data_IF_582950340403
#
_entry.id   IF_582950340403
#
_cell.length_a   1.000
_cell.length_b   1.000
_cell.length_c   1.000
_cell.angle_alpha   90.00
_cell.angle_beta   90.00
_cell.angle_gamma   90.00
#
_symmetry.space_group_name_H-M   'P 1'
#
loop_
_entity.id
_entity.type
_entity.pdbx_description
1 polymer ?
#
# COMPACT_ATOMS: atom_id res chain seq x y z
N UNK A 1 38.06 -24.47 -2.31
CA UNK A 1 37.66 -23.54 -1.19
C UNK A 1 36.75 -24.27 -0.37
N UNK A 2 36.78 -23.86 0.85
CA UNK A 2 35.92 -25.05 2.20
C UNK A 2 34.47 -24.52 1.61
N UNK A 3 33.62 -25.46 1.94
CA UNK A 3 32.12 -25.12 1.80
C UNK A 3 31.77 -24.11 3.00
N UNK A 4 32.48 -24.06 4.03
CA UNK A 4 32.17 -23.18 5.27
C UNK A 4 31.70 -21.52 4.58
N UNK A 5 33.16 -21.47 3.93
CA UNK A 5 33.76 -20.13 3.38
C UNK A 5 32.31 -19.84 2.50
N UNK A 6 31.62 -20.87 1.60
CA UNK A 6 30.36 -20.26 0.92
C UNK A 6 29.20 -19.84 1.24
N UNK A 7 29.21 -21.10 2.39
CA UNK A 7 27.91 -21.03 3.49
C UNK A 7 27.96 -19.27 3.99
N UNK A 8 28.87 -19.04 4.43
CA UNK A 8 29.32 -17.55 5.27
C UNK A 8 28.54 -16.68 4.28
N UNK A 9 29.69 -16.70 3.26
CA UNK A 9 29.59 -15.73 1.94
C UNK A 9 27.84 -15.72 1.36
N UNK A 10 27.43 -16.86 1.43
CA UNK A 10 25.64 -17.34 0.97
C UNK A 10 24.96 -16.41 1.94
N UNK A 11 25.11 -16.72 3.67
CA UNK A 11 24.70 -15.85 4.66
C UNK A 11 24.54 -14.89 4.85
N UNK A 12 26.04 -14.11 4.43
CA UNK A 12 26.25 -12.50 4.16
C UNK A 12 25.74 -12.06 3.43
N UNK A 13 25.05 -12.26 2.44
CA UNK A 13 25.05 -12.23 0.73
C UNK A 13 23.00 -12.01 1.41
N UNK A 14 22.36 -13.32 1.69
CA UNK A 14 21.44 -13.49 1.75
C UNK A 14 20.60 -12.91 2.60
N UNK A 15 21.63 -12.42 3.85
CA UNK A 15 20.66 -11.91 5.15
C UNK A 15 21.18 -10.34 5.29
N UNK A 16 21.47 -9.99 3.96
CA UNK A 16 21.78 -8.52 3.61
C UNK A 16 20.91 -7.56 2.72
N UNK A 17 19.80 -8.33 2.81
CA UNK A 17 18.52 -7.80 1.56
C UNK A 17 17.67 -7.33 2.64
N UNK A 18 17.39 -7.00 4.11
CA UNK A 18 16.81 -6.49 4.42
C UNK A 18 17.33 -4.62 4.43
N UNK A 19 16.51 -4.06 3.46
CA UNK A 19 16.94 -3.11 3.44
C UNK A 19 18.16 -2.28 4.22
N UNK A 20 19.39 -1.80 3.54
CA UNK A 20 20.76 -0.88 3.90
C UNK A 20 20.34 0.30 4.49
N UNK A 21 19.15 0.93 3.41
CA UNK A 21 18.64 2.05 4.18
C UNK A 21 17.79 2.29 5.36
N UNK A 22 16.94 1.06 5.51
CA UNK A 22 16.38 1.17 7.36
C UNK A 22 17.35 1.19 8.11
N UNK A 23 18.58 0.35 7.88
CA UNK A 23 19.58 -0.24 8.68
C UNK A 23 20.35 1.46 9.05
N UNK A 24 20.57 1.94 7.79
CA UNK A 24 21.56 2.76 8.06
C UNK A 24 20.70 4.16 9.05
N UNK A 25 19.24 4.28 8.78
CA UNK A 25 18.37 5.35 9.73
C UNK A 25 18.45 4.76 10.90
N UNK A 26 18.22 3.43 11.14
CA UNK A 26 18.29 2.78 12.85
C UNK A 26 19.62 3.18 13.25
N UNK A 27 20.56 3.12 12.61
CA UNK A 27 21.95 3.52 13.15
C UNK A 27 21.71 4.91 13.34
N UNK A 28 21.20 5.84 12.80
CA UNK A 28 21.30 7.25 12.70
C UNK A 28 20.88 7.40 14.13
N UNK A 29 19.32 7.23 14.14
CA UNK A 29 18.67 7.42 14.88
C UNK A 29 19.45 6.74 16.54
N UNK A 30 20.00 5.69 16.44
CA UNK A 30 20.83 5.37 17.35
C UNK A 30 22.03 6.20 17.65
N UNK A 31 22.67 6.61 17.23
CA UNK A 31 23.87 7.32 17.11
C UNK A 31 23.79 8.14 17.88
N UNK A 32 22.30 9.35 17.61
CA UNK A 32 21.68 10.38 17.63
C UNK A 32 21.60 10.40 19.08
N UNK A 33 21.00 9.07 19.33
CA UNK A 33 19.88 8.34 20.65
C UNK A 33 21.09 9.00 21.92
N UNK A 34 22.39 7.69 21.49
CA UNK A 34 23.93 8.11 22.26
C UNK A 34 24.67 9.10 22.65
N UNK A 35 24.56 9.97 21.70
CA UNK A 35 25.25 11.15 21.92
C UNK A 35 24.21 12.56 23.00
N UNK A 36 22.86 12.05 22.95
CA UNK A 36 21.81 12.98 23.40
C UNK A 36 21.75 12.59 24.99
N UNK A 37 22.47 11.05 25.28
CA UNK A 37 22.54 10.08 26.25
C UNK A 37 23.88 10.05 26.67
N UNK A 38 24.92 10.98 26.46
CA UNK A 38 26.39 10.23 27.10
C UNK A 38 26.54 9.53 27.85
N UNK A 39 27.30 8.29 28.03
CA UNK A 39 27.77 7.73 28.81
C UNK A 39 28.83 6.58 28.81
N UNK A 40 29.58 6.48 30.20
CA UNK A 40 31.14 6.35 29.74
C UNK A 40 31.05 5.25 28.97
N UNK A 41 30.38 3.93 29.22
CA UNK A 41 30.01 2.71 28.72
C UNK A 41 29.43 2.85 27.25
N UNK A 42 28.78 3.69 27.39
CA UNK A 42 28.03 3.97 25.50
C UNK A 42 29.08 4.04 24.39
N UNK A 43 30.83 4.64 25.07
CA UNK A 43 31.61 4.84 23.77
C UNK A 43 32.01 3.77 22.98
N UNK A 44 32.43 2.31 23.55
CA UNK A 44 32.92 1.69 22.52
C UNK A 44 31.62 0.93 21.34
N UNK A 45 29.98 1.33 22.52
CA UNK A 45 29.42 1.16 21.64
C UNK A 45 28.45 2.00 20.75
N UNK A 46 29.40 3.35 20.94
CA UNK A 46 29.62 4.27 19.81
C UNK A 46 29.86 4.59 18.55
N UNK A 47 31.20 3.58 18.78
CA UNK A 47 32.54 3.37 17.78
C UNK A 47 31.59 2.29 16.55
N UNK A 48 31.40 1.31 17.69
CA UNK A 48 30.56 0.09 17.04
C UNK A 48 29.73 0.76 15.67
N UNK A 49 28.93 1.64 16.25
CA UNK A 49 27.74 2.15 15.41
C UNK A 49 28.40 2.86 14.23
N UNK A 50 29.18 3.96 14.77
CA UNK A 50 29.78 4.69 13.46
C UNK A 50 30.65 3.99 12.26
N UNK A 51 31.04 2.86 13.03
CA UNK A 51 31.96 2.11 12.20
C UNK A 51 31.37 1.23 11.67
N UNK A 52 30.21 0.80 11.53
CA UNK A 52 28.99 0.02 11.53
C UNK A 52 28.31 0.88 10.17
N UNK A 53 28.41 2.07 10.56
CA UNK A 53 27.47 3.25 9.35
C UNK A 53 28.30 3.55 8.62
N UNK A 54 29.92 3.89 8.41
CA UNK A 54 31.07 4.02 7.74
C UNK A 54 30.91 2.51 6.53
N UNK A 55 30.91 1.38 7.13
CA UNK A 55 31.25 0.32 6.29
C UNK A 55 29.93 -0.17 5.26
N UNK A 56 28.84 0.29 5.70
CA UNK A 56 27.75 0.05 5.16
C UNK A 56 27.05 1.29 4.02
N UNK A 57 27.44 2.27 4.16
CA UNK A 57 27.71 3.21 3.20
C UNK A 57 28.61 2.88 2.09
N UNK A 58 29.91 2.59 2.65
CA UNK A 58 31.33 2.25 1.66
C UNK A 58 30.32 1.18 0.85
N UNK A 59 29.83 0.35 1.35
CA UNK A 59 29.18 -1.13 0.77
C UNK A 59 28.03 -0.83 -0.34
N UNK A 60 27.63 0.07 0.35
CA UNK A 60 25.76 0.78 -0.77
C UNK A 60 26.33 1.23 -1.94
N UNK A 61 27.42 2.14 -1.87
CA UNK A 61 28.09 2.59 -3.13
C UNK A 61 28.57 1.78 -4.23
N UNK A 62 29.30 1.28 -3.73
CA UNK A 62 30.18 0.22 -4.12
C UNK A 62 28.89 -0.83 -5.22
N UNK A 63 27.92 -1.56 -4.47
CA UNK A 63 26.81 -2.36 -4.97
C UNK A 63 25.83 -1.06 -5.74
N UNK A 64 25.89 -0.04 -6.09
CA UNK A 64 25.05 0.95 -6.55
C UNK A 64 26.15 1.33 -7.84
N UNK A 65 27.56 1.47 -7.64
CA UNK A 65 28.50 1.70 -9.29
C UNK A 65 28.09 0.36 -10.01
N UNK A 66 28.17 -0.60 -9.14
CA UNK A 66 27.82 -1.93 -10.18
C UNK A 66 26.51 -2.09 -10.79
N UNK A 67 25.63 -1.27 -11.01
CA UNK A 67 24.49 -1.04 -11.42
C UNK A 67 23.40 -2.26 -11.11
N UNK A 68 23.40 -2.92 -9.80
CA UNK A 68 22.61 -3.50 -9.34
C UNK A 68 21.28 -3.10 -9.06
N UNK A 69 19.96 -3.62 -9.45
CA UNK A 69 18.66 -3.34 -9.46
C UNK A 69 18.23 -2.88 -7.89
N UNK A 70 18.59 -4.39 -7.22
CA UNK A 70 17.85 -4.48 -5.92
C UNK A 70 18.59 -3.44 -5.06
N UNK A 71 19.56 -2.54 -5.28
CA UNK A 71 20.09 -2.03 -4.33
C UNK A 71 19.71 -0.02 -4.81
N UNK A 72 18.56 0.10 -5.78
CA UNK A 72 17.98 1.13 -6.37
C UNK A 72 17.20 1.80 -4.81
N UNK A 73 16.51 0.97 -4.31
CA UNK A 73 15.26 1.56 -3.31
C UNK A 73 16.26 1.95 -1.96
N UNK A 74 17.61 1.28 -1.54
CA UNK A 74 18.31 1.58 -0.46
C UNK A 74 19.04 2.55 -0.85
N UNK A 75 19.67 3.01 -2.19
CA UNK A 75 20.16 3.64 -2.43
C UNK A 75 19.37 5.61 -2.34
N UNK A 76 17.87 5.40 -3.22
CA UNK A 76 17.14 6.11 -3.20
C UNK A 76 16.80 6.51 -1.62
N UNK A 77 16.07 6.00 -0.62
CA UNK A 77 16.41 5.86 0.65
C UNK A 77 17.19 7.21 1.62
N UNK A 78 18.34 6.66 0.86
CA UNK A 78 19.85 6.98 1.44
C UNK A 78 20.18 8.83 0.63
N UNK A 79 19.65 8.75 -0.28
CA UNK A 79 19.78 10.03 -0.97
C UNK A 79 18.65 11.31 -0.64
N UNK A 80 17.12 10.69 -0.15
CA UNK A 80 16.45 11.96 0.17
C UNK A 80 16.28 11.83 1.77
N UNK A 81 17.13 10.78 2.48
CA UNK A 81 17.67 10.58 3.71
C UNK A 81 18.47 12.30 3.63
N UNK A 82 19.23 12.40 2.79
CA UNK A 82 20.82 13.50 2.89
C UNK A 82 21.76 13.22 3.98
N UNK A 83 22.28 13.67 4.29
CA UNK A 83 23.50 13.95 5.52
C UNK A 83 22.99 13.74 6.57
N UNK A 84 23.39 12.28 7.35
CA UNK A 84 23.04 12.05 8.87
C UNK A 84 23.11 13.08 9.40
N UNK A 85 22.22 12.86 10.51
CA UNK A 85 22.10 13.95 11.26
C UNK A 85 23.09 14.33 12.37
N UNK A 86 23.54 13.09 12.84
CA UNK A 86 24.72 13.07 14.01
C UNK A 86 26.01 13.74 13.27
N UNK A 87 26.44 13.89 11.85
CA UNK A 87 27.75 14.62 11.00
C UNK A 87 27.10 16.21 10.53
N UNK A 88 26.07 16.31 10.44
CA UNK A 88 25.45 17.88 10.51
C UNK A 88 25.35 18.46 11.94
N UNK A 89 25.58 18.11 12.97
CA UNK A 89 24.78 19.25 13.99
C UNK A 89 25.64 18.75 15.21
N UNK A 90 27.45 18.40 15.30
CA UNK A 90 28.04 17.62 16.09
C UNK A 90 29.26 18.01 16.36
N UNK A 91 29.59 18.94 17.64
CA UNK A 91 30.80 19.35 17.69
C UNK A 91 31.37 18.16 18.27
N UNK A 92 32.88 17.47 17.57
CA UNK A 92 33.21 16.33 17.90
C UNK A 92 34.35 16.69 19.36
N UNK A 93 35.01 17.86 19.56
CA UNK A 93 35.17 18.19 20.64
C UNK A 93 34.06 18.17 22.01
N UNK A 94 33.11 18.65 21.52
CA UNK A 94 31.90 18.40 22.86
C UNK A 94 31.87 16.80 23.00
N UNK A 95 31.71 15.73 22.01
CA UNK A 95 31.35 14.36 22.14
C UNK A 95 32.30 14.01 22.70
N UNK A 96 34.06 14.58 22.74
CA UNK A 96 34.90 14.16 23.39
C UNK A 96 35.14 14.27 25.14
N UNK A 97 34.41 15.51 25.42
CA UNK A 97 34.43 15.95 26.54
C UNK A 97 33.01 15.30 27.14
N UNK A 98 31.93 14.76 26.72
CA UNK A 98 30.92 14.09 27.15
C UNK A 98 30.94 12.80 27.27
N UNK A 99 31.69 12.17 26.78
CA UNK A 99 31.89 10.60 26.96
C UNK A 99 33.46 10.14 27.11
N UNK A 100 34.23 11.39 28.11
CA UNK A 100 35.50 11.06 28.70
C UNK A 100 36.60 10.62 27.54
N UNK A 101 36.51 10.69 26.27
CA UNK A 101 37.04 10.03 25.90
C UNK A 101 38.93 10.03 25.28
N UNK A 102 39.87 9.23 25.56
CA UNK A 102 40.96 9.89 25.35
C UNK A 102 41.50 10.10 24.02
N UNK A 103 42.57 10.74 23.83
CA UNK A 103 43.43 11.30 22.79
C UNK A 103 43.14 10.46 21.37
N UNK A 104 43.28 9.14 21.95
CA UNK A 104 43.48 7.80 20.71
C UNK A 104 41.89 7.40 19.99
N UNK A 105 41.26 7.64 20.98
CA UNK A 105 39.94 7.12 20.70
C UNK A 105 39.20 8.29 19.88
N UNK A 106 39.71 9.85 20.62
CA UNK A 106 39.02 11.27 20.03
C UNK A 106 39.65 11.12 18.74
N UNK A 107 40.56 11.12 18.28
CA UNK A 107 41.01 10.92 16.92
C UNK A 107 40.79 9.81 16.08
N UNK A 108 40.29 8.70 16.77
CA UNK A 108 39.51 7.16 15.96
C UNK A 108 38.20 7.95 15.42
N UNK A 109 37.13 8.80 16.30
CA UNK A 109 36.06 9.25 16.12
C UNK A 109 36.10 10.29 14.80
N UNK A 110 37.24 11.29 14.98
CA UNK A 110 37.91 12.02 13.71
C UNK A 110 38.30 11.13 12.25
N UNK A 111 38.70 10.57 12.27
CA UNK A 111 38.77 9.43 11.20
C UNK A 111 37.64 8.71 10.46
N UNK A 112 36.90 8.38 11.34
CA UNK A 112 35.24 7.64 11.41
C UNK A 112 34.63 8.85 10.45
N UNK A 113 34.60 9.82 11.33
CA UNK A 113 33.82 11.02 10.96
C UNK A 113 33.99 11.51 9.29
N UNK A 114 35.11 11.68 9.16
CA UNK A 114 35.75 12.07 7.53
C UNK A 114 35.28 10.72 6.34
N UNK A 115 36.00 9.25 6.70
CA UNK A 115 35.29 8.79 5.97
C UNK A 115 34.10 8.17 5.74
N UNK A 116 32.97 8.39 6.85
CA UNK A 116 31.54 8.66 6.69
C UNK A 116 31.57 10.04 5.07
N UNK A 117 31.97 11.03 5.73
CA UNK A 117 31.89 12.39 4.97
C UNK A 117 31.85 11.78 3.38
N UNK A 118 33.33 11.36 3.20
CA UNK A 118 34.09 10.72 1.89
C UNK A 118 33.43 10.10 1.21
N UNK A 119 32.95 9.12 2.25
CA UNK A 119 32.17 7.86 1.19
C UNK A 119 30.24 8.55 0.77
N UNK A 120 30.00 9.19 1.76
CA UNK A 120 28.75 10.25 0.96
C UNK A 120 29.32 10.86 -0.33
N UNK A 121 29.90 12.08 0.23
CA UNK A 121 29.79 13.13 -1.03
C UNK A 121 30.16 11.83 -2.30
N UNK A 122 30.95 10.76 -2.22
CA UNK A 122 31.06 9.66 -3.29
C UNK A 122 29.94 9.33 -3.71
N UNK A 123 29.19 8.53 -2.62
CA UNK A 123 27.98 8.36 -2.83
C UNK A 123 26.69 9.39 -3.68
N UNK A 124 26.72 10.23 -3.26
CA UNK A 124 25.73 11.97 -4.00
C UNK A 124 26.30 12.03 -5.49
N UNK A 125 27.37 11.71 -5.34
CA UNK A 125 28.49 12.36 -6.69
C UNK A 125 27.56 11.05 -8.11
N UNK A 126 28.26 9.95 -7.50
CA UNK A 126 27.74 8.48 -7.94
C UNK A 126 25.89 8.39 -8.48
N UNK A 127 25.39 9.37 -7.72
CA UNK A 127 23.93 9.04 -7.87
C UNK A 127 23.04 10.19 -8.66
N UNK A 128 24.22 11.52 -8.57
CA UNK A 128 24.02 12.64 -9.60
C UNK A 128 24.42 12.46 -11.22
N UNK A 129 25.15 11.47 -10.92
CA UNK A 129 25.72 11.14 -12.64
C UNK A 129 25.42 9.61 -13.43
N UNK A 130 23.75 9.23 -12.83
CA UNK A 130 23.32 7.90 -12.70
C UNK A 130 21.98 8.44 -13.60
N UNK A 131 21.72 8.57 -14.84
CA UNK A 131 19.97 8.55 -15.32
C UNK A 131 18.70 7.76 -15.09
N UNK A 132 19.60 6.36 -14.98
CA UNK A 132 18.81 5.50 -14.16
C UNK A 132 18.22 5.34 -12.51
N UNK A 133 19.05 6.23 -12.26
CA UNK A 133 18.75 6.76 -10.47
C UNK A 133 17.65 7.80 -10.39
N UNK A 134 17.42 8.91 -11.46
CA UNK A 134 17.04 9.76 -11.10
C UNK A 134 15.58 9.42 -11.25
N UNK A 135 15.58 8.56 -12.29
CA UNK A 135 13.73 8.07 -12.67
C UNK A 135 13.26 7.14 -11.50
N UNK A 136 14.11 6.39 -10.75
CA UNK A 136 13.44 5.58 -8.95
C UNK A 136 12.46 6.59 -8.38
N UNK A 137 11.23 6.13 -8.58
CA UNK A 137 10.25 6.77 -7.73
C UNK A 137 10.87 6.13 -5.86
N UNK A 138 10.87 6.92 -4.95
CA UNK A 138 11.18 6.70 -3.68
C UNK A 138 10.08 5.94 -2.76
N UNK A 139 10.54 4.99 -2.86
CA UNK A 139 9.61 4.12 -1.89
C UNK A 139 9.93 3.90 -0.47
N UNK A 140 9.19 4.20 0.42
CA UNK A 140 9.15 4.37 2.08
C UNK A 140 9.17 2.21 2.58
N UNK A 141 9.97 2.39 3.14
CA UNK A 141 10.52 1.56 3.72
C UNK A 141 8.94 0.94 4.37
N UNK A 142 8.53 -0.36 3.93
CA UNK A 142 7.25 -1.02 3.96
C UNK A 142 7.15 -2.01 5.29
N UNK A 143 7.73 -1.24 6.64
CA UNK A 143 6.82 -1.56 8.11
C UNK A 143 5.64 -2.22 7.63
N UNK A 144 5.32 -2.76 6.80
CA UNK A 144 3.86 -3.79 6.94
C UNK A 144 3.17 -4.26 7.73
N UNK A 145 2.09 -3.93 8.14
CA UNK A 145 1.31 -5.32 9.19
C UNK A 145 1.71 -6.57 8.92
N UNK A 146 1.50 -6.97 7.06
CA UNK A 146 1.21 -8.10 6.78
C UNK A 146 2.52 -8.54 6.65
N UNK A 147 3.71 -7.98 6.48
CA UNK A 147 5.63 -8.87 6.48
C UNK A 147 5.12 -9.23 8.05
N UNK A 148 5.05 -8.70 9.01
CA UNK A 148 5.44 -8.62 10.26
C UNK A 148 4.05 -10.20 10.99
N UNK A 149 3.04 -10.20 10.39
CA UNK A 149 1.28 -11.00 10.41
C UNK A 149 2.76 -12.44 9.64
N UNK A 150 3.17 -12.21 8.22
CA UNK A 150 3.25 -13.63 7.64
C UNK A 150 4.77 -14.37 8.68
N UNK A 151 5.52 -13.05 9.23
CA UNK A 151 6.72 -13.74 9.95
C UNK A 151 6.21 -14.54 10.98
N UNK A 152 5.21 -13.66 11.64
CA UNK A 152 4.74 -14.39 13.01
C UNK A 152 3.94 -15.93 12.65
N UNK A 153 3.26 -16.05 11.27
CA UNK A 153 3.01 -16.93 11.47
C UNK A 153 3.56 -18.08 10.51
N UNK A 154 4.67 -17.74 9.98
CA UNK A 154 5.62 -18.74 10.00
C UNK A 154 6.14 -19.47 11.07
N UNK A 155 6.55 -18.53 11.92
CA UNK A 155 7.27 -18.85 13.50
C UNK A 155 6.06 -19.78 14.25
N UNK A 156 4.68 -19.24 13.91
CA UNK A 156 4.35 -20.42 15.10
C UNK A 156 3.43 -21.65 14.16
N UNK A 157 3.28 -21.42 13.11
CA UNK A 157 3.53 -22.70 11.71
C UNK A 157 4.50 -23.11 12.10
N UNK A 158 5.59 -23.52 11.68
CA UNK A 158 6.58 -24.22 12.16
C UNK A 158 7.31 -24.36 13.16
N UNK A 159 7.42 -23.55 14.54
CA UNK A 159 8.08 -23.54 15.56
C UNK A 159 9.34 -24.11 15.46
N UNK A 160 10.03 -23.49 14.70
CA UNK A 160 11.58 -23.59 14.60
C UNK A 160 12.42 -23.08 15.66
N UNK A 161 12.59 -23.74 16.39
CA UNK A 161 13.76 -23.49 17.98
C UNK A 161 14.57 -22.88 17.66
N UNK A 162 15.31 -22.78 16.30
CA UNK A 162 16.44 -21.64 16.03
C UNK A 162 16.01 -20.64 16.50
N UNK A 163 14.85 -20.12 16.27
CA UNK A 163 14.38 -19.03 16.28
C UNK A 163 15.03 -18.34 17.70
N UNK A 164 15.12 -17.65 18.12
CA UNK A 164 15.41 -17.02 19.39
C UNK A 164 14.50 -16.01 19.77
N UNK A 165 13.88 -16.18 21.48
CA UNK A 165 12.75 -16.10 22.35
C UNK A 165 12.59 -14.86 21.91
N UNK A 166 13.58 -13.92 22.11
CA UNK A 166 13.16 -12.19 21.98
C UNK A 166 12.98 -12.11 20.71
N UNK A 167 13.25 -12.51 19.91
CA UNK A 167 12.81 -12.07 17.95
C UNK A 167 11.88 -12.38 18.28
N UNK A 168 11.22 -14.01 18.24
CA UNK A 168 9.52 -13.70 18.61
C UNK A 168 8.88 -12.56 19.61
N UNK A 169 9.13 -12.93 20.68
CA UNK A 169 8.51 -11.78 21.72
C UNK A 169 8.64 -10.24 20.86
N UNK A 170 9.95 -9.65 20.44
CA UNK A 170 9.90 -8.63 19.74
C UNK A 170 8.63 -8.73 18.37
N UNK A 171 8.72 -9.46 17.65
CA UNK A 171 7.41 -10.08 16.67
C UNK A 171 5.79 -9.68 17.40
N UNK A 172 6.01 -10.48 17.94
CA UNK A 172 4.59 -10.04 18.39
C UNK A 172 3.99 -8.65 19.26
N UNK A 173 5.20 -7.67 19.53
CA UNK A 173 5.16 -6.50 20.51
C UNK A 173 5.16 -5.37 18.71
N UNK A 174 5.71 -6.29 18.16
CA UNK A 174 6.00 -5.14 16.75
C UNK A 174 4.55 -5.33 16.11
N UNK A 175 3.94 -6.35 15.99
CA UNK A 175 2.56 -6.08 15.36
C UNK A 175 1.34 -5.53 16.31
N UNK A 176 1.75 -5.86 17.25
CA UNK A 176 0.52 -4.92 18.68
C UNK A 176 0.56 -3.77 17.67
N UNK A 177 1.85 -3.14 17.99
CA UNK A 177 1.98 -1.77 17.77
C UNK A 177 1.39 -1.04 16.07
N UNK A 178 1.89 -2.04 15.35
CA UNK A 178 1.62 -1.62 13.86
C UNK A 178 0.14 -1.63 13.59
N UNK A 179 -0.46 -2.84 14.41
CA UNK A 179 -1.81 -2.72 14.54
C UNK A 179 -2.71 -1.69 15.13
N UNK A 180 -2.59 -0.89 15.85
CA UNK A 180 -2.98 0.29 16.40
C UNK A 180 -2.47 1.25 15.88
N UNK A 181 -1.23 1.42 14.91
CA UNK A 181 -0.84 2.46 14.37
C UNK A 181 -1.86 2.79 12.91
N UNK A 182 -2.13 1.17 12.38
CA UNK A 182 -3.28 0.99 11.14
C UNK A 182 -4.43 1.15 11.65
N UNK A 183 -4.98 0.75 12.98
CA UNK A 183 -6.71 1.18 12.87
C UNK A 183 -6.37 2.79 13.12
N UNK A 184 -5.82 3.59 13.90
CA UNK A 184 -5.75 4.78 13.79
C UNK A 184 -5.85 5.30 12.50
N UNK A 185 -4.62 5.02 11.32
CA UNK A 185 -5.02 5.38 10.14
C UNK A 185 -6.19 5.25 9.43
N UNK A 186 -6.59 4.14 9.58
CA UNK A 186 -7.86 3.79 8.97
C UNK A 186 -8.85 4.44 9.76
N UNK A 187 -9.26 4.90 10.93
CA UNK A 187 -10.03 5.92 11.51
C UNK A 187 -10.21 7.11 10.88
N UNK A 188 -9.03 7.57 10.52
CA UNK A 188 -8.83 9.03 9.80
C UNK A 188 -8.91 8.69 8.95
N UNK A 189 -9.68 7.12 8.02
CA UNK A 189 -10.02 7.23 6.55
C UNK A 189 -8.76 8.04 5.51
N UNK A 190 -7.45 7.39 5.43
CA UNK A 190 -6.23 7.14 4.86
C UNK A 190 -6.84 6.56 3.47
N UNK A 191 -6.96 6.53 2.30
CA UNK A 191 -7.17 5.93 1.17
C UNK A 191 -6.05 4.78 1.09
N UNK A 192 -4.45 5.28 1.66
CA UNK A 192 -3.87 4.20 1.01
C UNK A 192 -3.95 2.97 2.09
N UNK A 193 -4.84 2.98 3.20
CA UNK A 193 -5.40 2.00 4.30
C UNK A 193 -6.51 0.73 4.12
N UNK A 194 -7.69 1.62 2.75
CA UNK A 194 -8.61 0.68 2.95
C UNK A 194 -8.49 -0.42 2.58
N UNK A 195 -7.85 -0.78 1.14
CA UNK A 195 -7.74 -1.83 0.57
C UNK A 195 -7.26 -3.20 1.48
N UNK A 196 -5.74 -2.92 1.77
CA UNK A 196 -5.34 -3.53 3.43
C UNK A 196 -6.21 -3.93 4.33
N UNK A 197 -7.19 -2.75 4.82
CA UNK A 197 -7.98 -3.28 6.07
C UNK A 197 -9.28 -3.88 5.85
N UNK A 198 -9.60 -4.22 4.26
CA UNK A 198 -10.29 -4.78 3.43
C UNK A 198 -10.17 -6.28 3.80
N UNK A 199 -8.51 -6.77 3.27
CA UNK A 199 -7.92 -8.10 3.53
C UNK A 199 -7.41 -8.25 5.10
N UNK A 200 -7.43 -7.70 5.62
CA UNK A 200 -7.46 -7.75 7.01
C UNK A 200 -8.62 -8.17 7.94
N UNK A 201 -10.15 -7.42 7.38
CA UNK A 201 -10.90 -7.96 7.75
C UNK A 201 -11.90 -8.98 7.15
N UNK A 202 -11.44 -9.07 5.74
CA UNK A 202 -11.67 -10.54 5.52
C UNK A 202 -10.98 -12.13 5.98
N UNK A 203 -9.71 -11.52 5.93
CA UNK A 203 -8.97 -12.62 6.46
C UNK A 203 -10.22 -13.75 8.31
N UNK A 204 -10.72 -12.58 8.87
CA UNK A 204 -11.48 -13.14 9.99
C UNK A 204 -9.90 -13.04 11.15
N UNK A 205 -8.98 -11.86 10.53
CA UNK A 205 -8.02 -11.64 12.09
C UNK A 205 -6.65 -11.96 11.42
N UNK A 206 -5.96 -11.51 12.18
CA UNK A 206 -4.22 -11.74 12.34
C UNK A 206 -3.80 -13.47 11.68
N UNK A 207 -3.31 -14.09 11.08
CA UNK A 207 -3.41 -14.97 10.32
C UNK A 207 -2.27 -16.12 11.70
N UNK A 208 -1.60 -15.10 12.15
CA UNK A 208 -0.82 -15.89 13.05
C UNK A 208 -1.40 -16.78 14.21
N UNK A 209 -2.41 -16.00 14.63
CA UNK A 209 -3.68 -16.84 15.31
C UNK A 209 -4.03 -17.72 15.14
N UNK A 210 -4.31 -18.35 14.21
CA UNK A 210 -4.97 -19.66 13.56
C UNK A 210 -3.53 -20.76 14.66
N UNK A 211 -2.37 -20.25 14.30
CA UNK A 211 -1.40 -21.34 15.46
C UNK A 211 -0.94 -21.03 16.30
N UNK A 212 -0.65 -19.98 17.03
CA UNK A 212 -1.27 -19.35 18.74
C UNK A 212 -1.23 -20.59 19.72
N UNK A 213 -0.65 -21.89 19.72
CA UNK A 213 -0.98 -22.32 21.12
C UNK A 213 0.17 -22.41 21.77
N UNK A 214 -0.24 -21.50 23.24
CA UNK A 214 0.07 -21.49 24.15
C UNK A 214 1.31 -22.03 24.94
N UNK A 215 1.06 -23.81 25.06
CA UNK A 215 1.66 -24.35 25.69
C UNK A 215 2.64 -24.89 25.13
N UNK A 216 2.74 -24.92 23.78
CA UNK A 216 3.68 -25.66 22.22
C UNK A 216 4.41 -24.34 22.06
N UNK A 217 4.05 -22.50 22.02
CA UNK A 217 5.16 -21.78 22.11
C UNK A 217 6.45 -21.79 23.37
N UNK A 218 5.38 -21.78 24.68
CA UNK A 218 6.11 -21.98 25.76
C UNK A 218 7.29 -23.20 25.70
N UNK A 219 7.36 -24.45 25.63
CA UNK A 219 7.51 -24.96 25.31
C UNK A 219 8.97 -25.28 24.61
N UNK A 220 8.27 -24.96 22.98
CA UNK A 220 9.88 -24.59 21.90
C UNK A 220 10.58 -23.52 22.00
N UNK A 221 10.09 -22.40 22.77
CA UNK A 221 10.66 -21.12 22.86
C UNK A 221 11.50 -21.05 24.17
N UNK A 222 11.53 -22.12 25.07
CA UNK A 222 11.63 -22.24 26.72
C UNK A 222 11.50 -20.66 26.83
N UNK A 223 10.26 -19.94 26.77
CA UNK A 223 10.15 -18.98 27.75
C UNK A 223 10.01 -18.90 29.21
N UNK A 224 10.32 -18.03 30.10
CA UNK A 224 9.86 -18.48 31.36
C UNK A 224 8.39 -17.94 31.72
N UNK A 225 8.00 -18.58 32.84
CA UNK A 225 6.76 -18.00 33.23
C UNK A 225 6.44 -16.73 33.18
N UNK A 226 7.05 -15.93 33.43
CA UNK A 226 6.79 -14.05 33.43
C UNK A 226 6.80 -14.56 32.01
N UNK A 227 7.34 -14.91 30.58
CA UNK A 227 7.81 -14.56 29.30
C UNK A 227 6.43 -14.94 28.91
N UNK A 228 6.14 -15.88 28.78
CA UNK A 228 5.21 -16.78 28.70
C UNK A 228 3.75 -15.85 28.83
N UNK A 229 3.60 -15.60 30.37
CA UNK A 229 2.50 -14.81 30.57
C UNK A 229 2.45 -13.68 30.14
N UNK A 230 3.75 -12.47 29.70
CA UNK A 230 3.78 -11.10 29.05
C UNK A 230 3.24 -12.16 27.61
N UNK A 231 3.41 -12.78 26.67
CA UNK A 231 3.23 -13.24 25.55
C UNK A 231 1.99 -13.48 25.79
N UNK A 232 1.06 -14.43 26.28
CA UNK A 232 0.08 -14.58 26.34
C UNK A 232 -1.01 -12.66 26.43
N UNK A 233 -0.69 -12.12 27.77
CA UNK A 233 -0.66 -10.78 27.49
C UNK A 233 -0.70 -9.82 26.04
N UNK A 234 0.20 -10.08 25.54
CA UNK A 234 0.23 -9.31 24.25
C UNK A 234 -0.72 -10.08 23.01
N UNK A 235 -0.79 -11.31 22.95
CA UNK A 235 -1.52 -12.09 22.27
C UNK A 235 -3.63 -11.57 22.78
N UNK A 236 -3.39 -11.60 24.11
CA UNK A 236 -4.74 -10.47 24.61
C UNK A 236 -5.46 -9.33 23.96
N UNK A 237 -4.13 -8.42 24.01
CA UNK A 237 -4.40 -6.93 23.93
C UNK A 237 -4.15 -7.01 22.05
N UNK A 238 -3.72 -7.66 21.51
CA UNK A 238 -3.50 -8.10 19.90
C UNK A 238 -5.13 -8.38 19.73
N UNK A 239 -6.33 -9.35 20.21
CA UNK A 239 -7.25 -9.64 20.20
C UNK A 239 -8.24 -8.55 20.65
N UNK A 240 -7.83 -7.28 21.43
CA UNK A 240 -8.62 -6.28 22.12
C UNK A 240 -8.35 -5.33 20.81
N UNK A 241 -7.19 -5.01 20.14
CA UNK A 241 -7.59 -4.30 19.04
C UNK A 241 -7.94 -4.10 17.52
N UNK A 242 -7.89 -5.85 17.57
CA UNK A 242 -8.39 -6.41 16.51
C UNK A 242 -9.74 -6.34 16.55
N UNK A 243 -10.44 -6.00 17.91
CA UNK A 243 -11.97 -5.97 17.74
C UNK A 243 -12.37 -4.24 18.19
N UNK A 244 -11.33 -3.76 18.27
CA UNK A 244 -11.57 -2.11 17.83
C UNK A 244 -11.18 -1.80 16.49
N UNK A 245 -10.60 -2.68 15.85
CA UNK A 245 -10.40 -2.20 14.22
C UNK A 245 -11.65 -2.91 13.62
N UNK A 246 -11.98 -3.87 14.04
CA UNK A 246 -13.65 -4.26 13.77
C UNK A 246 -14.43 -3.43 13.65
N UNK A 247 -14.45 -2.80 14.61
CA UNK A 247 -15.50 -2.08 15.26
C UNK A 247 -15.83 -0.94 13.88
N UNK A 248 -14.36 -0.33 14.08
CA UNK A 248 -14.00 0.63 13.17
C UNK A 248 -14.33 0.48 12.37
N UNK A 249 -14.29 -0.69 11.24
CA UNK A 249 -14.72 -1.14 10.36
C UNK A 249 -16.02 -1.29 10.15
N UNK A 250 -17.21 -1.82 10.99
CA UNK A 250 -18.53 -1.98 10.85
C UNK A 250 -19.07 -0.46 11.09
N UNK A 251 -18.78 0.47 11.73
CA UNK A 251 -18.86 2.04 12.02
C UNK A 251 -18.33 2.64 10.61
N UNK A 252 -17.59 2.57 9.64
CA UNK A 252 -16.78 2.76 8.57
C UNK A 252 -17.93 2.69 7.58
N UNK A 253 -18.47 4.50 7.00
CA UNK A 253 -19.72 3.77 6.10
C UNK A 253 -19.20 3.42 4.73
N UNK A 254 -17.62 3.56 4.38
CA UNK A 254 -16.67 3.14 2.82
C UNK A 254 -16.36 2.09 2.79
N UNK A 255 -16.36 1.04 4.08
CA UNK A 255 -15.43 -0.11 4.38
C UNK A 255 -16.06 -1.54 4.31
N UNK A 256 -17.67 -1.47 4.50
CA UNK A 256 -18.38 -2.45 3.87
C UNK A 256 -18.73 -2.05 2.54
N UNK A 257 -18.69 -2.99 2.07
CA UNK A 257 -19.09 -2.40 -0.14
C UNK A 257 -20.11 -1.43 -0.17
N UNK A 258 -19.81 0.03 -0.19
CA UNK A 258 -21.10 0.70 -0.83
C UNK A 258 -21.36 0.14 -2.31
N UNK A 259 -22.32 0.35 -2.91
CA UNK A 259 -22.72 -0.27 -4.08
C UNK A 259 -22.04 1.05 -4.91
N UNK A 260 -21.12 0.46 -5.93
CA UNK A 260 -20.77 1.62 -6.40
C UNK A 260 -21.74 2.32 -7.66
N UNK A 261 -22.08 3.76 -7.58
CA UNK A 261 -23.23 4.18 -8.16
C UNK A 261 -22.82 5.04 -8.90
N UNK A 262 -21.44 4.81 -9.60
CA UNK A 262 -20.48 5.35 -10.76
C UNK A 262 -21.25 4.77 -11.86
N UNK A 263 -21.74 3.86 -12.42
CA UNK A 263 -22.32 3.78 -13.23
C UNK A 263 -23.69 4.07 -13.70
N UNK A 264 -24.86 4.54 -12.10
CA UNK A 264 -25.77 5.02 -12.42
C UNK A 264 -25.55 6.47 -12.64
N UNK A 265 -24.64 7.15 -11.82
CA UNK A 265 -24.25 8.61 -12.34
C UNK A 265 -23.84 8.68 -13.80
N UNK A 266 -22.94 7.82 -14.19
CA UNK A 266 -22.65 8.25 -15.08
C UNK A 266 -24.09 8.05 -16.92
N UNK A 267 -24.88 7.13 -16.49
CA UNK A 267 -26.12 7.05 -17.11
C UNK A 267 -27.07 8.81 -17.10
N UNK A 268 -26.87 9.34 -15.76
CA UNK A 268 -27.63 10.37 -15.61
C UNK A 268 -27.26 11.17 -16.10
N UNK A 269 -25.97 11.32 -16.07
CA UNK A 269 -24.71 12.36 -16.84
C UNK A 269 -25.10 12.49 -18.50
N UNK A 270 -24.96 11.30 -18.98
CA UNK A 270 -25.14 10.82 -20.06
C UNK A 270 -26.69 11.51 -20.70
N UNK A 271 -27.69 11.12 -20.38
CA UNK A 271 -28.87 11.26 -20.40
C UNK A 271 -28.94 12.95 -20.27
N UNK A 272 -28.59 13.73 -19.50
CA UNK A 272 -28.69 15.25 -19.29
C UNK A 272 -27.99 16.07 -20.38
N UNK A 273 -27.11 15.10 -20.62
CA UNK A 273 -26.05 15.70 -21.75
C UNK A 273 -26.81 15.49 -23.09
N UNK A 274 -27.38 14.35 -23.19
CA UNK A 274 -28.46 13.63 -24.42
C UNK A 274 -29.31 15.18 -24.89
N UNK A 275 -30.04 15.46 -23.68
CA UNK A 275 -31.13 15.95 -23.11
C UNK A 275 -30.57 17.72 -23.86
N UNK A 276 -29.68 17.87 -23.63
CA UNK A 276 -28.88 19.22 -23.72
C UNK A 276 -28.95 18.84 -25.50
N UNK A 277 -28.14 18.55 -25.90
CA UNK A 277 -27.57 17.98 -27.09
C UNK A 277 -28.88 18.24 -28.46
N UNK A 278 -30.16 17.35 -27.65
CA UNK A 278 -31.59 17.43 -28.28
C UNK A 278 -31.86 18.78 -28.56
N UNK A 279 -32.10 19.59 -27.50
CA UNK A 279 -32.73 20.89 -27.34
C UNK A 279 -32.30 22.11 -28.46
N UNK A 280 -30.71 21.76 -28.23
CA UNK A 280 -30.20 22.69 -29.27
C UNK A 280 -28.98 21.87 -30.52
N UNK A 281 -29.85 21.02 -31.66
CA UNK A 281 -28.75 20.12 -32.24
C UNK A 281 -27.43 20.82 -33.06
N UNK A 282 -26.65 19.98 -33.73
CA UNK A 282 -25.40 21.29 -34.31
C UNK A 282 -24.76 20.20 -34.63
N UNK A 283 -24.22 20.07 -35.84
CA UNK A 283 -23.41 19.19 -36.65
C UNK A 283 -21.87 19.23 -35.77
N UNK A 284 -21.82 20.77 -34.81
CA UNK A 284 -20.51 20.00 -34.04
C UNK A 284 -20.85 19.76 -33.05
N UNK A 285 -22.50 19.18 -32.33
CA UNK A 285 -22.05 18.38 -31.54
C UNK A 285 -22.48 17.24 -31.74
N UNK A 286 -22.14 16.59 -33.35
CA UNK A 286 -22.13 14.72 -33.74
C UNK A 286 -21.45 13.98 -32.86
N UNK A 287 -20.04 14.48 -32.88
CA UNK A 287 -19.30 13.79 -32.24
C UNK A 287 -19.16 13.49 -30.19
N UNK A 288 -19.91 14.64 -29.88
CA UNK A 288 -20.24 14.31 -28.41
C UNK A 288 -21.77 13.29 -28.36
N UNK A 289 -22.66 13.49 -29.39
CA UNK A 289 -23.38 12.66 -29.42
C UNK A 289 -23.08 11.24 -29.78
N UNK A 290 -22.41 11.06 -29.94
CA UNK A 290 -22.13 9.58 -30.81
C UNK A 290 -20.95 9.24 -29.23
N UNK A 291 -20.45 10.05 -28.59
CA UNK A 291 -19.58 9.84 -27.32
C UNK A 291 -20.93 9.28 -25.86
N UNK A 292 -21.42 10.39 -26.28
CA UNK A 292 -22.76 10.04 -24.82
C UNK A 292 -23.39 8.40 -25.11
N UNK A 293 -23.91 8.57 -26.02
CA UNK A 293 -24.74 6.97 -26.70
C UNK A 293 -23.87 5.69 -26.76
N UNK A 294 -22.43 5.79 -26.57
CA UNK A 294 -21.17 4.64 -26.66
C UNK A 294 -21.00 4.61 -25.33
N UNK A 295 -21.02 5.52 -24.48
CA UNK A 295 -20.67 5.45 -23.08
C UNK A 295 -22.15 4.89 -22.34
N UNK A 296 -23.32 5.59 -22.18
CA UNK A 296 -24.22 4.53 -21.89
C UNK A 296 -24.68 3.22 -22.23
N UNK A 297 -24.40 3.26 -23.52
CA UNK A 297 -24.60 1.37 -24.47
C UNK A 297 -23.35 0.85 -23.53
N UNK A 298 -22.12 1.24 -23.18
CA UNK A 298 -20.78 0.29 -21.96
C UNK A 298 -21.13 0.42 -20.67
N UNK A 299 -22.20 1.63 -20.38
CA UNK A 299 -22.66 1.17 -18.84
C UNK A 299 -23.85 -0.19 -18.55
N UNK A 300 -24.44 0.10 -19.80
CA UNK A 300 -26.12 -0.57 -19.58
C UNK A 300 -25.19 -2.26 -19.79
N UNK A 301 -24.45 -2.89 -20.76
CA UNK A 301 -23.22 -4.04 -20.90
C UNK A 301 -22.29 -4.35 -19.58
N UNK A 302 -22.25 -3.39 -18.93
CA UNK A 302 -21.67 -3.57 -17.12
C UNK A 302 -22.81 -4.19 -16.97
N UNK A 303 -23.89 -3.14 -16.73
CA UNK A 303 -24.93 -3.97 -15.62
C UNK A 303 -25.92 -5.23 -16.10
N UNK A 304 -25.27 -5.69 -16.84
CA UNK A 304 -26.03 -6.99 -17.79
C UNK A 304 -24.83 -8.60 -17.36
N UNK A 305 -23.55 -8.03 -17.13
CA UNK A 305 -22.91 -9.24 -16.38
C UNK A 305 -23.54 -9.54 -15.21
N UNK A 306 -23.18 -11.21 -14.73
CA UNK A 306 -23.94 -11.73 -13.79
C UNK A 306 -23.03 -11.53 -12.53
N UNK A 307 -21.68 -11.62 -13.05
CA UNK A 307 -20.62 -11.33 -11.73
C UNK A 307 -20.16 -10.25 -11.20
N UNK A 308 -21.24 -8.94 -11.51
CA UNK A 308 -21.12 -8.06 -10.90
C UNK A 308 -21.47 -7.49 -9.30
N UNK A 309 -20.54 -7.59 -8.30
CA UNK A 309 -21.12 -6.86 -6.62
C UNK A 309 -21.94 -6.07 -6.72
N UNK A 310 -23.10 -6.22 -5.94
CA UNK A 310 -24.06 -5.61 -5.81
C UNK A 310 -25.12 -5.31 -7.00
N UNK A 311 -25.06 -6.26 -7.72
CA UNK A 311 -25.91 -6.31 -9.05
C UNK A 311 -26.83 -6.32 -9.19
N UNK A 312 -28.15 -6.64 -7.80
CA UNK A 312 -29.36 -6.02 -7.65
C UNK A 312 -29.70 -4.68 -7.23
N UNK A 313 -29.29 -4.10 -6.26
CA UNK A 313 -29.10 -2.93 -5.76
C UNK A 313 -28.53 -1.78 -6.79
N UNK A 314 -27.70 -2.31 -7.91
CA UNK A 314 -27.35 -1.58 -9.12
C UNK A 314 -28.53 -1.81 -10.07
N UNK A 315 -29.24 -2.91 -10.60
CA UNK A 315 -30.14 -2.91 -11.43
C UNK A 315 -31.56 -2.08 -10.47
N UNK A 316 -31.56 -1.64 -9.21
CA UNK A 316 -32.74 -1.38 -8.49
C UNK A 316 -32.38 0.14 -8.42
N UNK A 317 -31.59 0.73 -8.45
CA UNK A 317 -30.96 2.45 -8.32
C UNK A 317 -31.26 2.44 -10.03
N UNK A 318 -30.98 1.59 -11.13
CA UNK A 318 -31.03 1.97 -12.97
C UNK A 318 -32.75 1.98 -12.81
N UNK A 319 -33.27 0.77 -12.06
CA UNK A 319 -35.18 0.88 -12.14
C UNK A 319 -35.80 2.27 -11.42
N UNK A 320 -34.94 2.47 -10.42
CA UNK A 320 -35.64 4.03 -9.72
C UNK A 320 -35.22 5.06 -10.50
N UNK A 321 -34.47 5.25 -11.20
CA UNK A 321 -33.93 6.55 -12.10
C UNK A 321 -34.66 6.78 -13.43
N UNK A 322 -35.09 5.18 -13.86
CA UNK A 322 -35.95 5.81 -15.01
C UNK A 322 -37.34 4.86 -15.35
N UNK A 323 -37.55 4.15 -14.12
CA UNK A 323 -38.63 3.28 -13.80
C UNK A 323 -39.07 2.51 -15.33
N UNK A 324 -40.23 3.07 -15.70
CA UNK A 324 -41.36 2.62 -17.29
C UNK A 324 -41.25 3.85 -17.96
N UNK A 325 -40.51 5.23 -17.81
CA UNK A 325 -39.78 5.92 -18.43
C UNK A 325 -38.29 5.84 -19.24
N UNK A 326 -39.30 5.95 -20.38
CA UNK A 326 -37.34 5.65 -21.37
C UNK A 326 -36.85 6.30 -21.57
N UNK A 327 -35.27 6.76 -20.92
CA UNK A 327 -34.58 8.31 -21.23
C UNK A 327 -34.81 8.52 -23.10
N UNK A 328 -34.59 9.62 -22.77
CA UNK A 328 -34.84 10.52 -24.11
C UNK A 328 -34.26 9.73 -25.14
N UNK A 329 -33.03 9.14 -25.73
CA UNK A 329 -32.77 8.43 -26.52
C UNK A 329 -33.23 7.35 -27.04
N UNK A 330 -34.27 6.98 -26.10
CA UNK A 330 -34.65 5.53 -26.22
C UNK A 330 -36.40 5.59 -26.21
N UNK A 331 -36.71 6.81 -26.73
CA UNK A 331 -37.94 7.24 -26.65
C UNK A 331 -38.02 7.25 -28.95
N UNK A 332 -39.26 7.23 -29.36
CA UNK A 332 -39.31 7.29 -30.63
C UNK A 332 -38.83 8.36 -31.14
N UNK A 333 -37.95 8.25 -32.14
CA UNK A 333 -37.27 9.33 -32.59
C UNK A 333 -37.32 9.70 -33.57
N UNK A 334 -37.86 11.00 -34.26
CA UNK A 334 -37.74 10.81 -36.00
C UNK A 334 -36.18 11.09 -36.55
N UNK A 335 -35.86 10.07 -37.11
CA UNK A 335 -34.55 9.89 -37.67
C UNK A 335 -34.50 10.87 -38.83
N UNK A 336 -34.93 11.27 -39.67
CA UNK A 336 -35.24 11.94 -40.65
C UNK A 336 -35.03 13.57 -39.99
N UNK A 337 -35.43 14.28 -39.10
CA UNK A 337 -35.41 14.90 -38.38
C UNK A 337 -33.98 15.28 -37.26
N UNK A 338 -33.68 14.21 -37.38
CA UNK A 338 -31.95 13.86 -36.80
C UNK A 338 -30.83 14.29 -37.60
N UNK A 339 -31.30 13.77 -39.00
CA UNK A 339 -30.19 13.57 -39.66
C UNK A 339 -30.02 15.01 -40.20
N UNK A 340 -31.33 15.79 -40.66
CA UNK A 340 -31.27 17.05 -41.13
C UNK A 340 -30.65 17.98 -39.56
N UNK A 341 -31.32 17.97 -38.61
CA UNK A 341 -31.01 19.10 -37.24
C UNK A 341 -28.95 18.72 -36.89
N UNK A 342 -28.85 17.27 -37.37
CA UNK A 342 -27.19 17.28 -37.10
C UNK A 342 -26.37 17.33 -38.06
N UNK A 343 -27.05 17.23 -39.72
CA UNK A 343 -26.31 17.37 -41.07
C UNK A 343 -25.88 16.13 -41.20
N UNK A 344 -26.07 15.31 -41.04
CA UNK A 344 -25.69 13.84 -41.08
C UNK A 344 -25.50 13.64 -42.25
N UNK A 345 -24.59 12.90 -42.59
CA UNK A 345 -24.91 11.63 -43.96
C UNK A 345 -25.70 10.39 -44.07
N UNK A 346 -25.82 10.25 -45.14
CA UNK A 346 -27.00 9.34 -44.82
C UNK A 346 -26.13 7.89 -44.25
N UNK A 347 -24.90 7.48 -44.35
CA UNK A 347 -24.48 6.10 -43.67
C UNK A 347 -24.09 6.77 -42.19
N UNK A 348 -23.77 7.77 -41.67
CA UNK A 348 -24.13 8.33 -40.59
C UNK A 348 -25.48 8.25 -39.85
N UNK A 349 -26.51 8.56 -40.39
CA UNK A 349 -27.97 8.42 -39.57
C UNK A 349 -28.09 6.88 -39.42
N UNK A 350 -27.91 6.12 -40.65
CA UNK A 350 -28.14 4.78 -40.99
C UNK A 350 -27.69 4.03 -39.27
N UNK A 351 -26.20 4.26 -39.17
CA UNK A 351 -25.35 3.91 -38.06
C UNK A 351 -26.00 4.37 -36.38
N UNK A 352 -26.57 6.35 -36.58
CA UNK A 352 -26.98 6.31 -35.44
C UNK A 352 -28.15 5.48 -35.34
N UNK A 353 -29.17 5.05 -36.03
CA UNK A 353 -30.38 4.18 -36.16
C UNK A 353 -29.99 2.95 -35.13
N UNK A 354 -29.00 2.31 -36.02
CA UNK A 354 -29.02 0.83 -35.54
C UNK A 354 -27.94 0.91 -33.69
N UNK A 355 -27.46 1.95 -33.71
CA UNK A 355 -26.63 2.26 -32.70
C UNK A 355 -28.15 2.46 -31.44
N UNK A 356 -28.82 3.05 -31.85
CA UNK A 356 -29.97 3.50 -30.86
C UNK A 356 -30.97 2.44 -30.69
N UNK A 357 -31.05 1.13 -31.89
CA UNK A 357 -32.04 -0.25 -31.97
C UNK A 357 -31.19 -0.79 -30.73
N UNK A 358 -29.58 -0.93 -30.40
CA UNK A 358 -29.24 -1.90 -30.10
C UNK A 358 -29.17 -0.94 -28.70
N UNK A 359 -28.87 0.13 -28.21
CA UNK A 359 -28.98 0.53 -27.03
C UNK A 359 -30.76 0.06 -26.18
N UNK A 360 -31.53 0.55 -27.27
CA UNK A 360 -32.90 0.08 -26.51
C UNK A 360 -33.04 -1.63 -26.27
N UNK A 361 -32.62 -2.29 -27.07
CA UNK A 361 -32.48 -3.77 -26.64
C UNK A 361 -31.61 -3.78 -25.55
N UNK A 362 -30.38 -3.57 -25.30
CA UNK A 362 -29.91 -3.41 -24.52
C UNK A 362 -30.36 -3.06 -22.82
N UNK A 363 -31.24 -2.10 -22.81
CA UNK A 363 -31.61 -1.03 -21.62
C UNK A 363 -33.18 -2.26 -21.25
N UNK A 364 -33.92 -2.51 -22.37
CA UNK A 364 -35.22 -3.53 -21.90
C UNK A 364 -34.53 -4.93 -21.51
N UNK A 365 -33.30 -5.20 -21.99
CA UNK A 365 -32.76 -6.37 -21.02
C UNK A 365 -32.50 -6.06 -19.70
N UNK A 366 -31.84 -5.14 -19.14
CA UNK A 366 -31.16 -4.60 -17.69
C UNK A 366 -32.64 -4.72 -16.77
N UNK A 367 -33.44 -3.81 -17.79
CA UNK A 367 -35.16 -3.71 -17.04
C UNK A 367 -35.58 -5.12 -16.61
N UNK A 368 -35.68 -6.23 -17.73
CA UNK A 368 -36.15 -7.51 -17.72
C UNK A 368 -35.22 -8.37 -16.47
N UNK A 369 -34.42 -8.01 -16.60
CA UNK A 369 -33.00 -8.71 -15.42
C UNK A 369 -33.48 -8.36 -14.18
N UNK A 370 -34.10 -7.32 -14.27
CA UNK A 370 -34.16 -6.84 -12.65
C UNK A 370 -35.41 -7.26 -12.22
N UNK A 371 -36.93 -7.32 -13.32
CA UNK A 371 -37.83 -8.07 -13.00
C UNK A 371 -38.17 -9.51 -12.98
N UNK A 372 -37.24 -9.84 -13.65
CA UNK A 372 -37.10 -11.51 -12.98
C UNK A 372 -36.62 -11.62 -11.54
N UNK A 373 -35.30 -10.75 -11.33
CA UNK A 373 -34.94 -10.80 -10.27
C UNK A 373 -36.11 -11.08 -8.75
N UNK A 374 -36.44 -9.94 -9.04
CA UNK A 374 -37.71 -9.66 -8.06
C UNK A 374 -38.63 -10.30 -7.84
N UNK A 375 -39.30 -10.89 -9.50
CA UNK A 375 -40.01 -11.76 -9.02
C UNK A 375 -39.66 -12.88 -8.14
N UNK A 376 -38.97 -13.51 -8.63
CA UNK A 376 -38.23 -14.91 -7.80
C UNK A 376 -38.30 -14.90 -6.17
N UNK A 377 -38.08 -13.43 -6.09
CA UNK A 377 -38.15 -13.06 -4.74
C UNK A 377 -39.45 -12.75 -3.36
N UNK A 378 -40.43 -13.17 -4.51
CA UNK A 378 -41.62 -12.65 -4.04
C UNK A 378 -42.47 -14.17 -4.12
N UNK A 379 -41.39 -15.33 -4.74
CA UNK A 379 -42.07 -16.54 -5.00
C UNK A 379 -41.64 -17.27 -3.78
N UNK A 380 -40.75 -16.87 -3.11
CA UNK A 380 -39.80 -17.60 -1.80
C UNK A 380 -40.17 -17.12 -0.11
#
# INVERSE_FOLDING_TARGET
MSEKFVILYLLIVGCISIEVGIFLKKLDENINLKLANPEIYNTTDLFKDVAAYSFNIKRLLRLFQLKRDHVMQPAKMLYEMGHPTFIKNISCEKVRSDFLMTEREYKDLLDFMDKITTSLNAFYNACGENPHFIGVAFEKPDFSLERTSSTLENIFKTLDYRIKKFKVLKSVEDYYYLLGKFTKKFILGRRTIMDRARLLFESGGPLFLKYYDYLKIQKTYKLTVTEAASLDNLIGKIHQRYKQFTNACFKNPNFESKVDFSSIRIIRICEKTLREIFLNPSAKLTESLFKQIREFYHVLGFLRRHNIPHRLELLQAMYETFGTNSPIILRPLNFEKLKSDFQLEDTTAVKLEEYIGHLRRRFNQVQQIYLNLTAIQQTL
#
